data_IF_887324182985
#
_entry.id   IF_887324182985
#
_cell.length_a   1.000
_cell.length_b   1.000
_cell.length_c   1.000
_cell.angle_alpha   90.00
_cell.angle_beta   90.00
_cell.angle_gamma   90.00
#
_symmetry.space_group_name_H-M   'P 1'
#
loop_
_entity.id
_entity.type
_entity.pdbx_description
1 polymer ?
#
# COMPACT_ATOMS: atom_id res chain seq x y z
N UNK A 1 2.77 8.47 25.92
CA UNK A 1 2.08 8.18 25.08
C UNK A 1 3.29 7.12 24.28
N UNK A 2 2.75 6.10 23.79
CA UNK A 2 2.96 4.76 22.82
C UNK A 2 3.93 5.23 22.16
N UNK A 3 4.75 4.91 21.67
CA UNK A 3 5.79 5.07 20.35
C UNK A 3 5.59 4.41 19.43
N UNK A 4 3.97 4.76 18.47
CA UNK A 4 3.95 3.91 17.05
C UNK A 4 5.06 3.78 16.30
N UNK A 5 5.99 2.52 16.55
CA UNK A 5 6.94 1.72 16.14
C UNK A 5 5.72 1.68 14.57
N UNK A 6 6.37 2.14 13.52
CA UNK A 6 6.02 1.50 12.10
C UNK A 6 6.92 0.01 11.82
N UNK A 7 5.80 -0.83 11.46
CA UNK A 7 6.39 -2.21 11.23
C UNK A 7 7.68 -2.48 10.72
N UNK A 8 8.07 -1.47 9.92
CA UNK A 8 9.00 -1.78 8.97
C UNK A 8 9.14 -0.25 8.49
N UNK A 9 10.19 0.73 7.54
CA UNK A 9 10.49 1.72 7.20
C UNK A 9 9.74 1.88 6.02
N UNK A 10 8.81 3.60 5.37
CA UNK A 10 8.48 3.85 5.05
C UNK A 10 6.66 2.95 4.58
N UNK A 11 6.39 2.54 5.64
CA UNK A 11 5.44 1.40 5.90
C UNK A 11 4.15 2.88 5.29
N UNK A 12 4.06 4.43 5.68
CA UNK A 12 3.26 4.88 5.69
C UNK A 12 2.50 5.16 4.18
N UNK A 13 3.30 4.35 3.12
CA UNK A 13 3.20 4.89 1.61
C UNK A 13 2.57 3.64 1.11
N UNK A 14 2.14 2.79 2.04
CA UNK A 14 2.17 1.44 1.61
C UNK A 14 0.49 1.16 1.70
N UNK A 15 -0.05 0.30 0.50
CA UNK A 15 -1.71 0.17 0.46
C UNK A 15 -2.01 -0.86 1.71
N UNK A 16 -0.95 -1.15 2.24
CA UNK A 16 -1.99 -2.07 3.98
C UNK A 16 -2.19 -0.77 4.71
N UNK A 17 -1.12 0.37 4.77
CA UNK A 17 -1.20 1.34 5.58
C UNK A 17 -2.32 1.88 5.03
N UNK A 18 -2.45 2.33 3.94
CA UNK A 18 -3.60 3.13 4.06
C UNK A 18 -5.07 2.70 3.52
N UNK A 19 -5.06 1.84 3.74
CA UNK A 19 -6.39 0.61 3.66
C UNK A 19 -7.11 1.01 5.08
N UNK A 20 -5.78 0.57 5.79
CA UNK A 20 -6.37 0.87 7.86
C UNK A 20 -6.96 2.19 8.10
N UNK A 21 -5.82 3.31 7.21
CA UNK A 21 -6.71 4.28 7.69
C UNK A 21 -8.30 4.56 6.65
N UNK A 22 -8.64 3.67 5.62
CA UNK A 22 -9.86 4.13 5.14
C UNK A 22 -9.48 5.15 3.49
N UNK A 23 -8.19 5.24 3.83
CA UNK A 23 -8.40 5.98 2.12
C UNK A 23 -8.91 5.43 0.86
N UNK A 24 -8.99 4.63 0.54
CA UNK A 24 -9.48 4.12 -0.53
C UNK A 24 -10.56 4.57 -0.41
N UNK A 25 -11.47 4.88 1.10
CA UNK A 25 -12.70 5.72 1.03
C UNK A 25 -12.62 7.38 0.75
N UNK A 26 -11.92 7.56 1.70
CA UNK A 26 -11.85 9.15 0.89
C UNK A 26 -11.22 10.35 0.24
N UNK A 27 -10.33 8.84 -0.51
CA UNK A 27 -9.42 9.69 -1.22
C UNK A 27 -9.66 8.54 -2.47
N UNK A 28 -10.66 8.22 -3.55
CA UNK A 28 -11.37 6.76 -4.18
C UNK A 28 -9.90 7.15 -5.70
N UNK A 29 -10.15 8.19 -6.08
CA UNK A 29 -9.30 8.88 -7.03
C UNK A 29 -8.17 8.65 -7.19
N UNK A 30 -7.58 9.12 -6.11
CA UNK A 30 -5.77 8.89 -5.60
C UNK A 30 -5.68 7.11 -5.49
N UNK A 31 -5.76 6.70 -4.83
CA UNK A 31 -6.08 5.29 -3.86
C UNK A 31 -6.39 4.10 -5.83
N UNK A 32 -7.04 4.83 -6.65
CA UNK A 32 -7.22 4.17 -8.28
C UNK A 32 -5.92 4.49 -8.69
N UNK A 33 -4.94 5.40 -8.70
CA UNK A 33 -3.89 5.75 -9.46
C UNK A 33 -2.91 5.21 -8.72
N UNK A 34 -2.84 4.00 -7.48
CA UNK A 34 -1.58 3.91 -6.76
C UNK A 34 -1.89 1.95 -7.13
N UNK A 35 -3.15 1.52 -7.90
CA UNK A 35 -3.65 0.40 -7.88
C UNK A 35 -3.83 -0.05 -9.30
N UNK A 36 -4.49 1.21 -10.57
CA UNK A 36 -4.39 1.19 -11.78
C UNK A 36 -3.34 0.60 -12.68
N UNK A 37 -3.06 -0.49 -13.26
CA UNK A 37 -2.52 -1.15 -13.93
C UNK A 37 -1.39 -1.66 -13.42
N UNK A 38 -1.89 -2.34 -12.21
CA UNK A 38 -0.88 -3.31 -11.59
C UNK A 38 -0.08 -4.02 -11.90
N UNK A 39 1.33 -3.63 -11.42
CA UNK A 39 2.25 -4.39 -11.70
C UNK A 39 3.17 -5.55 -11.05
N UNK A 40 2.61 -4.75 -9.72
CA UNK A 40 3.30 -5.82 -8.87
C UNK A 40 2.18 -6.07 -7.53
N UNK A 41 2.40 -7.37 -6.84
CA UNK A 41 1.65 -7.95 -6.12
C UNK A 41 2.57 -7.64 -5.25
N UNK A 42 2.00 -7.68 -3.57
CA UNK A 42 2.30 -8.14 -2.61
C UNK A 42 2.26 -9.36 -1.73
N UNK A 43 4.11 -10.03 -1.86
CA UNK A 43 3.53 -11.40 -1.29
C UNK A 43 3.53 -11.48 -0.20
N UNK A 44 2.63 -10.37 0.86
CA UNK A 44 2.13 -10.82 2.16
C UNK A 44 0.85 -10.84 2.31
N UNK A 45 0.03 -9.70 1.44
CA UNK A 45 -1.45 -9.67 1.36
C UNK A 45 -2.10 -9.37 0.41
N UNK A 46 -1.51 -9.76 -0.86
CA UNK A 46 -1.95 -9.80 -2.13
C UNK A 46 -2.88 -8.75 -2.83
N UNK A 47 -2.26 -7.56 -1.72
CA UNK A 47 -2.66 -6.37 -2.47
C UNK A 47 -1.95 -5.52 -4.11
N UNK A 48 -2.38 -5.36 -4.60
CA UNK A 48 -2.09 -4.96 -6.12
C UNK A 48 -1.56 -3.33 -6.74
N UNK A 49 -0.30 -3.04 -6.65
CA UNK A 49 0.10 -1.69 -6.91
C UNK A 49 0.87 -1.39 -8.67
N UNK A 50 0.37 -0.40 -9.07
CA UNK A 50 1.10 0.05 -10.46
C UNK A 50 2.76 0.07 -10.32
N UNK A 51 3.15 0.16 -8.62
CA UNK A 51 4.81 0.57 -8.13
C UNK A 51 4.83 -0.34 -7.25
N UNK A 52 5.79 -1.00 -7.28
CA UNK A 52 6.56 -1.85 -6.31
C UNK A 52 6.84 -1.02 -4.88
N UNK A 53 6.96 0.04 -4.66
CA UNK A 53 7.34 1.51 -3.25
C UNK A 53 6.17 1.31 -2.62
N UNK A 54 5.12 1.18 -2.86
CA UNK A 54 3.67 0.90 -2.23
C UNK A 54 3.35 -0.36 -1.78
N UNK A 55 4.12 -1.75 -1.97
CA UNK A 55 3.64 -2.41 -1.32
C UNK A 55 4.87 -2.80 -0.26
N UNK A 56 5.09 -3.83 0.57
CA UNK A 56 5.74 -4.06 1.56
C UNK A 56 6.61 -5.07 1.23
N UNK A 57 6.19 -6.34 0.19
CA UNK A 57 7.36 -7.30 -0.24
C UNK A 57 6.69 -7.36 -1.71
N UNK A 58 6.94 -6.32 -2.60
CA UNK A 58 6.37 -6.54 -3.87
C UNK A 58 7.02 -7.50 -4.58
N UNK A 59 6.55 -8.73 -5.54
CA UNK A 59 6.86 -9.17 -6.41
C UNK A 59 5.79 -8.98 -8.15
N UNK A 60 6.72 -8.90 -9.20
CA UNK A 60 6.33 -8.87 -10.36
C UNK A 60 5.17 -9.99 -10.99
N UNK A 61 4.02 -9.13 -11.23
CA UNK A 61 2.77 -10.12 -11.84
C UNK A 61 3.01 -10.28 -13.36
#
# INVERSE_FOLDING_TARGET
>A
MAKTEMPHPGHDKHLCYLNNLGFQISNPEEYKQLVRDGKFMCKICGRVAADGKNLCKPVDL
#
